data_IF_425655164324
#
_entry.id   IF_425655164324
#
_cell.length_a   1.000
_cell.length_b   1.000
_cell.length_c   1.000
_cell.angle_alpha   90.00
_cell.angle_beta   90.00
_cell.angle_gamma   90.00
#
_symmetry.space_group_name_H-M   'P 1'
#
loop_
_entity.id
_entity.type
_entity.pdbx_description
1 polymer ?
#
# COMPACT_ATOMS: atom_id res chain seq x y z
N UNK A 1 72.35 -57.48 19.34
CA UNK A 1 70.80 -57.49 19.97
C UNK A 1 69.75 -56.55 20.13
N UNK A 2 70.62 -54.98 20.15
CA UNK A 2 69.98 -53.36 20.76
C UNK A 2 68.50 -53.17 19.11
N UNK A 3 69.04 -53.13 18.11
CA UNK A 3 68.03 -52.26 17.07
C UNK A 3 67.03 -53.15 16.74
N UNK A 4 66.77 -54.43 17.60
CA UNK A 4 65.31 -55.34 17.42
C UNK A 4 64.85 -54.82 18.28
N UNK A 5 65.14 -54.21 19.66
CA UNK A 5 64.79 -54.50 20.57
C UNK A 5 64.25 -52.55 20.40
N UNK A 6 64.21 -51.88 19.98
CA UNK A 6 63.97 -50.08 19.65
C UNK A 6 62.80 -50.31 18.88
N UNK A 7 63.16 -51.32 17.70
CA UNK A 7 61.70 -51.88 16.58
C UNK A 7 60.67 -51.90 17.24
N UNK A 8 60.90 -53.12 17.58
CA UNK A 8 59.55 -53.56 19.00
C UNK A 8 59.31 -52.35 19.78
N UNK A 9 60.29 -51.47 20.32
CA UNK A 9 59.72 -50.40 21.71
C UNK A 9 58.47 -49.29 20.94
N UNK A 10 59.19 -48.93 19.83
CA UNK A 10 58.63 -48.25 18.82
C UNK A 10 57.23 -48.70 18.34
N UNK A 11 56.83 -49.85 17.55
CA UNK A 11 55.87 -50.24 17.28
C UNK A 11 54.88 -50.75 18.47
N UNK A 12 55.38 -50.81 19.29
CA UNK A 12 54.24 -51.26 20.79
C UNK A 12 53.63 -49.97 21.12
N UNK A 13 55.08 -48.85 20.88
CA UNK A 13 54.36 -47.90 21.43
C UNK A 13 53.35 -47.10 20.40
N UNK A 14 53.18 -47.33 19.22
CA UNK A 14 52.32 -47.23 17.66
C UNK A 14 50.90 -47.74 18.11
N UNK A 15 51.35 -49.26 18.38
CA UNK A 15 49.84 -49.92 18.74
C UNK A 15 49.28 -49.43 20.12
N UNK A 16 50.28 -49.06 21.01
CA UNK A 16 49.09 -48.33 22.13
C UNK A 16 48.90 -47.10 21.95
N UNK A 17 49.44 -45.87 21.16
CA UNK A 17 48.50 -45.03 20.80
C UNK A 17 47.42 -45.21 20.24
N UNK A 18 47.45 -46.21 19.14
CA UNK A 18 46.71 -46.21 18.57
C UNK A 18 45.04 -46.76 19.19
N UNK A 19 45.64 -47.50 20.06
CA UNK A 19 44.63 -48.39 21.41
C UNK A 19 43.67 -47.44 21.90
N UNK A 20 44.57 -46.49 22.39
CA UNK A 20 43.98 -45.17 23.10
C UNK A 20 42.89 -44.31 22.64
N UNK A 21 43.66 -44.24 21.11
CA UNK A 21 42.14 -43.98 20.06
C UNK A 21 41.48 -44.07 19.91
N UNK A 22 41.44 -45.56 19.87
CA UNK A 22 40.37 -46.70 19.46
C UNK A 22 39.84 -46.72 20.87
N UNK A 23 39.98 -46.43 22.25
CA UNK A 23 39.12 -46.73 23.09
C UNK A 23 38.36 -45.39 23.32
N UNK A 24 39.19 -44.01 23.27
CA UNK A 24 38.49 -42.73 23.70
C UNK A 24 37.22 -42.86 22.24
N UNK A 25 37.11 -42.99 21.12
CA UNK A 25 36.17 -42.91 19.80
C UNK A 25 35.17 -44.13 20.26
N UNK A 26 35.42 -44.94 20.93
CA UNK A 26 34.27 -45.78 21.68
C UNK A 26 33.44 -45.85 22.79
N UNK A 27 34.17 -44.86 23.67
CA UNK A 27 33.60 -44.14 24.80
C UNK A 27 32.80 -42.77 24.02
N UNK A 28 32.85 -41.98 23.19
CA UNK A 28 32.30 -41.43 22.57
C UNK A 28 30.94 -41.85 22.01
N UNK A 29 31.27 -42.86 21.14
CA UNK A 29 30.54 -43.28 20.69
C UNK A 29 28.90 -43.83 21.56
N UNK A 30 29.79 -44.87 22.62
CA UNK A 30 28.98 -45.24 24.12
C UNK A 30 27.87 -44.11 24.38
N UNK A 31 28.71 -42.99 24.93
CA UNK A 31 28.29 -41.91 25.02
C UNK A 31 27.00 -41.16 24.72
N UNK A 32 27.43 -41.19 23.38
CA UNK A 32 25.98 -40.99 22.29
C UNK A 32 25.14 -41.83 21.92
N UNK A 33 25.71 -42.91 22.02
CA UNK A 33 24.69 -43.79 21.77
C UNK A 33 23.46 -43.88 23.02
N UNK A 34 24.35 -43.88 24.22
CA UNK A 34 23.41 -43.76 25.63
C UNK A 34 22.85 -42.82 25.72
N UNK A 35 22.89 -41.50 24.91
CA UNK A 35 21.86 -40.04 24.98
C UNK A 35 21.09 -39.93 23.47
N UNK A 36 21.47 -40.54 22.74
CA UNK A 36 20.16 -41.11 21.50
C UNK A 36 19.12 -42.04 21.77
N UNK A 37 19.60 -43.11 22.84
CA UNK A 37 18.98 -44.14 22.63
C UNK A 37 17.39 -44.00 22.82
N UNK A 38 17.60 -42.81 24.17
CA UNK A 38 16.17 -42.48 24.91
C UNK A 38 15.18 -42.04 23.93
N UNK A 39 15.42 -40.95 22.82
CA UNK A 39 15.18 -39.97 22.47
C UNK A 39 14.71 -41.24 21.22
N UNK A 40 15.69 -41.61 20.74
CA UNK A 40 14.71 -42.67 19.39
C UNK A 40 14.08 -43.56 20.12
N UNK A 41 13.89 -43.91 20.87
CA UNK A 41 13.14 -45.05 21.23
C UNK A 41 11.64 -44.05 21.80
N UNK A 42 11.80 -43.11 22.19
CA UNK A 42 10.41 -42.29 22.67
C UNK A 42 9.92 -42.20 20.88
N UNK A 43 10.90 -41.45 19.90
CA UNK A 43 10.00 -41.18 18.56
C UNK A 43 9.95 -42.28 18.01
N UNK A 44 9.81 -43.47 18.34
CA UNK A 44 9.84 -44.60 18.01
C UNK A 44 8.30 -45.32 18.29
N UNK A 45 7.89 -45.08 19.78
CA UNK A 45 6.58 -45.29 20.43
C UNK A 45 5.52 -44.49 19.90
N UNK A 46 6.06 -43.05 19.59
CA UNK A 46 4.99 -41.68 19.26
C UNK A 46 4.55 -41.99 18.19
N UNK A 47 5.43 -42.32 17.18
CA UNK A 47 5.27 -42.56 15.77
C UNK A 47 4.56 -44.27 15.78
N UNK A 48 4.60 -45.29 16.55
CA UNK A 48 3.86 -46.57 16.08
C UNK A 48 2.70 -45.94 17.22
N UNK A 49 2.72 -45.08 18.12
CA UNK A 49 1.12 -44.88 18.66
C UNK A 49 0.06 -43.79 17.80
N UNK A 50 0.57 -43.28 16.94
CA UNK A 50 0.03 -41.80 15.90
C UNK A 50 -0.25 -43.00 14.28
N UNK A 51 0.80 -43.52 13.89
CA UNK A 51 0.66 -44.48 12.93
C UNK A 51 -0.74 -45.49 13.39
N UNK A 52 -0.99 -45.73 14.23
CA UNK A 52 -2.62 -46.60 14.51
C UNK A 52 -3.67 -45.19 13.68
N UNK A 53 -3.66 -44.13 13.67
CA UNK A 53 -4.42 -43.11 13.52
C UNK A 53 -4.46 -42.90 11.79
N UNK A 54 -3.41 -43.37 11.54
CA UNK A 54 -2.92 -42.48 9.98
C UNK A 54 -2.63 -43.70 8.59
N UNK A 55 -3.01 -44.98 8.89
CA UNK A 55 -2.60 -46.35 8.52
C UNK A 55 -3.00 -46.44 6.96
N UNK A 56 -3.66 -45.57 6.73
CA UNK A 56 -4.17 -45.64 5.14
C UNK A 56 -3.25 -44.66 4.36
N UNK A 57 -2.55 -43.58 4.78
CA UNK A 57 -1.38 -42.83 3.38
C UNK A 57 0.05 -42.80 3.83
N UNK A 58 0.63 -43.52 5.35
CA UNK A 58 1.85 -43.36 5.41
C UNK A 58 2.37 -44.91 6.27
N UNK A 59 3.41 -46.05 5.19
CA UNK A 59 3.91 -46.97 5.43
C UNK A 59 5.46 -46.60 5.93
N UNK A 60 5.40 -47.53 7.11
CA UNK A 60 6.80 -47.26 8.18
C UNK A 60 8.07 -47.80 6.92
N UNK A 61 7.76 -48.45 5.93
CA UNK A 61 8.60 -48.46 4.85
C UNK A 61 8.98 -47.52 3.50
N UNK A 62 8.06 -45.94 3.90
CA UNK A 62 8.10 -44.78 3.37
C UNK A 62 9.14 -43.86 4.04
N UNK A 63 8.86 -43.93 5.34
CA UNK A 63 9.74 -43.58 6.56
C UNK A 63 11.16 -43.76 6.35
N UNK A 64 11.39 -45.08 6.42
CA UNK A 64 12.85 -45.82 6.17
C UNK A 64 13.39 -44.93 5.02
N UNK A 65 12.70 -45.10 3.85
CA UNK A 65 12.90 -44.49 2.55
C UNK A 65 13.31 -43.16 2.53
N UNK A 66 12.26 -42.05 3.22
CA UNK A 66 12.62 -41.06 3.50
C UNK A 66 13.61 -40.42 4.37
N UNK A 67 14.01 -41.16 5.52
CA UNK A 67 15.50 -41.38 6.22
C UNK A 67 16.42 -41.56 5.61
N UNK A 68 16.42 -42.68 4.71
CA UNK A 68 17.58 -43.20 3.94
C UNK A 68 17.55 -42.25 3.22
N UNK A 69 16.90 -41.63 2.09
CA UNK A 69 17.16 -40.28 1.22
C UNK A 69 17.30 -38.98 1.97
N UNK A 70 16.98 -38.73 2.77
CA UNK A 70 17.82 -37.97 3.72
C UNK A 70 18.87 -37.28 4.32
N UNK A 71 19.56 -39.01 4.59
CA UNK A 71 20.86 -39.40 4.72
C UNK A 71 21.93 -39.50 3.45
N UNK A 72 21.19 -39.50 2.42
CA UNK A 72 22.01 -39.86 1.08
C UNK A 72 21.83 -38.02 0.49
N UNK A 73 20.83 -37.44 0.39
CA UNK A 73 20.95 -36.09 0.23
C UNK A 73 21.73 -34.87 1.38
N UNK A 74 22.33 -35.53 2.54
CA UNK A 74 23.30 -34.09 3.22
C UNK A 74 23.73 -32.86 3.01
N UNK A 75 24.64 -33.64 1.50
CA UNK A 75 25.20 -32.37 0.62
C UNK A 75 24.26 -31.19 -0.18
N UNK A 76 23.06 -31.71 0.06
CA UNK A 76 22.02 -30.72 -0.26
C UNK A 76 21.09 -29.91 0.93
N UNK A 77 21.15 -30.85 2.03
CA UNK A 77 20.53 -30.22 3.44
C UNK A 77 21.58 -29.21 3.71
N UNK A 78 22.90 -29.43 3.65
CA UNK A 78 24.10 -28.22 3.64
C UNK A 78 23.86 -27.11 2.91
N UNK A 79 23.79 -27.36 1.74
CA UNK A 79 23.54 -26.09 0.79
C UNK A 79 22.34 -25.12 1.36
N UNK A 80 21.09 -26.23 1.75
CA UNK A 80 20.33 -25.52 2.12
C UNK A 80 20.68 -24.14 3.51
N UNK A 81 20.99 -25.39 4.28
CA UNK A 81 20.93 -24.90 5.49
C UNK A 81 22.43 -23.23 5.67
N UNK A 82 23.33 -23.76 4.97
CA UNK A 82 24.12 -22.56 4.19
C UNK A 82 23.66 -20.88 3.38
N UNK A 83 22.57 -21.27 3.33
CA UNK A 83 21.40 -20.43 2.24
C UNK A 83 20.15 -20.25 3.08
N UNK A 84 19.95 -20.50 4.30
CA UNK A 84 19.47 -20.07 5.62
C UNK A 84 19.78 -19.41 5.73
N UNK A 85 21.30 -19.70 6.66
CA UNK A 85 22.53 -18.67 6.81
C UNK A 85 22.43 -17.29 6.18
N UNK A 86 22.78 -17.54 5.05
CA UNK A 86 22.95 -16.08 4.20
C UNK A 86 21.87 -15.21 4.66
N UNK A 87 20.25 -15.88 4.25
CA UNK A 87 18.95 -15.33 4.85
C UNK A 87 18.87 -14.72 5.60
N UNK A 88 19.20 -15.11 6.95
CA UNK A 88 19.33 -15.25 8.43
C UNK A 88 20.66 -13.50 8.69
N UNK A 89 21.86 -14.14 8.12
CA UNK A 89 22.30 -12.78 7.88
C UNK A 89 21.94 -11.17 7.43
N UNK A 90 21.01 -11.75 6.12
CA UNK A 90 20.93 -10.68 5.69
C UNK A 90 19.92 -9.97 6.04
N UNK A 91 18.41 -11.01 7.15
CA UNK A 91 17.66 -10.45 7.47
C UNK A 91 18.25 -9.60 8.87
N UNK A 92 19.07 -9.99 9.06
CA UNK A 92 19.87 -9.51 10.97
C UNK A 92 20.09 -7.98 10.01
N UNK A 93 20.83 -7.81 9.06
CA UNK A 93 21.52 -6.83 8.29
C UNK A 93 20.22 -5.35 8.23
N UNK A 94 19.13 -6.43 7.47
CA UNK A 94 17.80 -5.18 7.15
C UNK A 94 17.01 -5.31 7.79
N UNK A 95 16.82 -5.92 8.95
CA UNK A 95 15.85 -5.74 9.66
C UNK A 95 15.89 -4.55 10.34
N UNK A 96 17.53 -3.96 11.04
CA UNK A 96 17.44 -2.54 11.62
C UNK A 96 16.86 -1.49 10.52
N UNK A 97 17.42 -1.49 9.18
CA UNK A 97 17.20 -0.32 8.17
C UNK A 97 16.12 -0.89 7.88
N UNK A 98 14.83 -1.74 7.55
CA UNK A 98 13.79 -1.62 7.47
C UNK A 98 12.83 -0.97 8.68
N UNK A 99 13.07 -1.14 9.58
CA UNK A 99 12.47 -0.18 10.75
C UNK A 99 12.90 1.02 10.73
N UNK A 100 13.46 1.62 10.08
CA UNK A 100 13.94 2.98 10.27
C UNK A 100 12.96 3.89 9.09
N UNK A 101 13.03 2.94 7.93
CA UNK A 101 12.76 2.81 6.53
C UNK A 101 11.26 2.75 6.49
N UNK A 102 10.69 2.39 7.22
CA UNK A 102 9.00 1.69 7.66
C UNK A 102 8.58 2.77 8.84
N UNK A 103 9.66 3.15 9.33
CA UNK A 103 8.94 4.67 10.33
C UNK A 103 8.79 5.30 9.84
N UNK A 104 9.71 5.88 8.66
CA UNK A 104 9.85 7.17 7.62
C UNK A 104 8.65 7.03 6.37
N UNK A 105 7.98 5.76 6.27
CA UNK A 105 7.41 5.78 5.36
C UNK A 105 6.32 5.74 5.98
N UNK A 106 5.86 5.51 7.30
CA UNK A 106 4.49 5.85 8.33
C UNK A 106 4.65 7.28 8.35
N UNK A 107 5.53 7.78 8.97
CA UNK A 107 5.34 9.45 9.55
C UNK A 107 5.14 10.22 7.94
N UNK A 108 5.39 9.91 6.75
CA UNK A 108 4.98 10.62 5.42
C UNK A 108 3.88 10.02 4.99
N UNK A 109 3.51 9.08 5.46
CA UNK A 109 1.83 8.78 5.09
C UNK A 109 1.10 8.94 6.37
N UNK A 110 1.51 9.34 7.29
CA UNK A 110 0.81 10.31 8.34
C UNK A 110 0.84 11.42 8.38
N UNK A 111 1.87 12.12 7.81
CA UNK A 111 1.81 13.40 7.39
C UNK A 111 0.68 13.89 5.56
N UNK A 112 0.76 12.52 4.90
CA UNK A 112 -0.16 13.08 4.08
C UNK A 112 -1.86 12.93 4.23
N UNK A 113 -1.57 12.33 5.25
CA UNK A 113 -3.30 12.09 5.59
C UNK A 113 -3.43 13.07 6.49
N UNK A 114 -2.80 13.44 7.46
CA UNK A 114 -3.12 14.62 7.92
C UNK A 114 -3.04 16.46 7.01
N UNK A 115 -2.39 16.34 5.99
CA UNK A 115 -2.52 17.19 4.92
C UNK A 115 -4.00 16.84 4.00
N UNK A 116 -4.57 15.82 4.31
CA UNK A 116 -5.46 15.41 3.79
C UNK A 116 -5.83 14.91 2.24
N UNK A 117 -4.57 14.55 1.82
CA UNK A 117 -4.21 14.39 0.83
C UNK A 117 -4.65 13.01 0.18
N UNK A 118 -5.36 11.75 1.20
CA UNK A 118 -5.69 10.84 0.62
C UNK A 118 -7.35 11.12 1.23
N UNK A 119 -8.28 11.96 1.40
CA UNK A 119 -9.50 12.75 1.33
C UNK A 119 -9.68 13.28 -0.21
N UNK A 120 -8.75 14.07 -0.57
CA UNK A 120 -8.77 14.86 -1.54
C UNK A 120 -8.46 13.82 -3.08
N UNK A 121 -7.65 12.60 -2.72
CA UNK A 121 -7.45 11.56 -3.96
C UNK A 121 -8.76 10.83 -4.07
N UNK A 122 -9.51 10.50 -3.07
CA UNK A 122 -11.06 9.58 -2.81
C UNK A 122 -11.76 10.07 -3.27
N UNK A 123 -12.11 11.35 -2.95
CA UNK A 123 -13.33 13.01 -3.40
C UNK A 123 -12.95 12.85 -5.00
N UNK A 124 -11.41 12.75 -5.38
CA UNK A 124 -11.28 12.90 -6.85
C UNK A 124 -11.57 11.92 -7.23
N UNK A 125 -11.48 10.71 -7.15
CA UNK A 125 -11.26 9.63 -7.25
C UNK A 125 -12.98 9.19 -8.11
N UNK A 126 -13.55 9.85 -7.14
CA UNK A 126 -15.44 9.54 -6.62
C UNK A 126 -15.77 10.66 -7.87
N UNK A 127 -15.11 11.96 -7.70
CA UNK A 127 -15.65 13.00 -9.04
C UNK A 127 -15.39 12.97 -10.29
N UNK A 128 -13.88 11.66 -10.23
CA UNK A 128 -13.99 11.28 -11.90
C UNK A 128 -15.08 10.26 -12.24
N UNK A 129 -14.99 8.79 -11.13
CA UNK A 129 -16.25 7.93 -11.46
C UNK A 129 -17.71 8.97 -12.00
N UNK A 130 -18.15 9.50 -11.09
CA UNK A 130 -19.56 10.32 -11.60
C UNK A 130 -18.92 11.26 -13.17
N UNK A 131 -17.63 11.66 -13.43
CA UNK A 131 -17.70 12.38 -14.36
C UNK A 131 -17.99 11.31 -15.84
N UNK A 132 -16.60 10.12 -15.43
CA UNK A 132 -16.73 8.95 -16.89
C UNK A 132 -18.36 8.34 -17.14
N UNK A 133 -18.85 8.54 -15.78
CA UNK A 133 -20.79 7.49 -15.79
C UNK A 133 -21.34 8.74 -16.41
N UNK A 134 -21.71 10.27 -16.26
CA UNK A 134 -22.29 10.80 -16.67
C UNK A 134 -21.96 11.65 -17.80
N UNK A 135 -20.56 11.49 -18.40
CA UNK A 135 -19.70 12.36 -19.54
C UNK A 135 -19.26 11.25 -20.47
N UNK A 136 -19.56 11.36 -21.87
CA UNK A 136 -18.70 10.58 -22.73
C UNK A 136 -17.24 11.31 -23.08
N UNK A 137 -16.12 10.58 -23.65
CA UNK A 137 -15.11 10.53 -23.57
C UNK A 137 -14.23 11.64 -24.40
N UNK A 138 -15.69 12.16 -24.57
CA UNK A 138 -15.15 13.91 -25.87
C UNK A 138 -15.78 14.63 -24.56
N UNK A 139 -16.68 14.55 -23.69
CA UNK A 139 -17.39 16.07 -22.94
C UNK A 139 -16.19 15.69 -21.84
N UNK A 140 -15.85 14.73 -21.68
CA UNK A 140 -14.43 14.44 -20.28
C UNK A 140 -13.49 15.43 -21.21
N UNK A 141 -12.94 15.40 -22.42
CA UNK A 141 -11.48 15.81 -23.03
C UNK A 141 -12.03 17.40 -22.86
N UNK A 142 -13.52 17.79 -23.58
CA UNK A 142 -13.55 19.53 -23.38
C UNK A 142 -13.42 19.82 -22.47
N UNK A 143 -14.05 19.36 -20.98
CA UNK A 143 -14.09 19.60 -20.05
C UNK A 143 -12.66 19.95 -19.31
N UNK A 144 -11.59 19.08 -19.72
CA UNK A 144 -9.94 19.31 -19.35
C UNK A 144 -9.23 20.69 -20.41
N UNK A 145 -9.73 20.55 -21.25
CA UNK A 145 -9.31 21.88 -22.21
C UNK A 145 -10.32 22.87 -21.16
N UNK A 146 -10.94 23.49 -21.14
CA UNK A 146 -11.61 24.64 -20.40
C UNK A 146 -11.33 24.69 -18.98
N UNK A 147 -11.00 23.77 -17.93
CA UNK A 147 -10.89 23.40 -16.80
C UNK A 147 -10.98 24.57 -15.73
N UNK A 148 -9.83 24.99 -16.38
CA UNK A 148 -8.66 26.39 -15.76
C UNK A 148 -9.78 27.80 -16.21
N UNK A 149 -10.23 27.31 -17.37
CA UNK A 149 -11.29 28.94 -17.41
C UNK A 149 -12.57 28.95 -16.39
N UNK A 150 -13.00 27.43 -16.30
CA UNK A 150 -14.18 26.81 -15.35
C UNK A 150 -13.36 27.84 -13.75
N UNK A 151 -12.67 27.08 -13.76
CA UNK A 151 -12.07 27.24 -12.29
C UNK A 151 -11.65 28.85 -11.73
N UNK A 152 -11.42 29.77 -12.93
CA UNK A 152 -11.29 31.21 -13.05
C UNK A 152 -13.01 31.83 -13.21
N UNK A 153 -13.50 31.32 -13.50
CA UNK A 153 -15.32 31.59 -13.39
C UNK A 153 -15.88 31.29 -12.12
N UNK A 154 -15.42 30.38 -11.00
CA UNK A 154 -15.98 29.97 -9.89
C UNK A 154 -14.72 30.95 -9.21
N UNK A 155 -14.01 31.29 -9.21
CA UNK A 155 -12.65 31.86 -8.82
C UNK A 155 -13.48 33.41 -8.74
N UNK A 156 -14.16 33.85 -9.86
CA UNK A 156 -14.67 35.55 -9.81
C UNK A 156 -15.84 35.24 -9.96
N UNK A 157 -16.66 34.36 -9.46
CA UNK A 157 -18.14 34.83 -8.63
C UNK A 157 -18.01 33.69 -7.35
N UNK A 158 -16.84 33.99 -6.89
CA UNK A 158 -16.65 33.96 -5.48
C UNK A 158 -15.98 35.09 -4.58
N UNK A 159 -15.57 36.08 -5.73
CA UNK A 159 -15.28 37.23 -5.12
C UNK A 159 -16.44 38.14 -4.14
N UNK A 160 -15.35 38.85 -3.06
CA UNK A 160 -16.65 39.14 -1.95
C UNK A 160 -17.91 40.51 -2.66
N UNK A 161 -17.39 41.30 -3.86
CA UNK A 161 -18.02 42.15 -4.65
C UNK A 161 -19.75 41.51 -5.18
N UNK A 162 -19.37 40.26 -5.36
CA UNK A 162 -20.31 39.13 -6.92
C UNK A 162 -21.02 38.55 -5.24
N UNK A 163 -20.29 38.24 -4.51
CA UNK A 163 -21.13 37.71 -3.28
C UNK A 163 -21.87 38.45 -2.62
N UNK A 164 -21.42 39.67 -2.07
CA UNK A 164 -22.45 40.62 -1.67
C UNK A 164 -23.59 40.99 -2.54
N UNK A 165 -23.24 41.53 -3.96
CA UNK A 165 -24.49 41.72 -4.52
C UNK A 165 -25.37 40.83 -4.82
N UNK A 166 -24.71 39.39 -5.39
CA UNK A 166 -25.72 38.45 -4.71
C UNK A 166 -26.84 38.34 -3.52
N UNK A 167 -25.83 38.48 -2.62
CA UNK A 167 -26.61 38.43 -1.03
C UNK A 167 -27.85 39.46 -0.92
N UNK A 168 -27.47 40.57 -1.39
CA UNK A 168 -28.00 41.84 -1.10
C UNK A 168 -29.73 41.96 -1.93
N UNK A 169 -29.21 41.48 -3.12
CA UNK A 169 -30.31 41.34 -4.56
C UNK A 169 -31.53 39.94 -3.81
N UNK A 170 -31.13 39.07 -3.00
CA UNK A 170 -31.98 38.23 -2.55
C UNK A 170 -32.54 38.73 -1.75
N UNK A 171 -32.06 39.78 -0.42
CA UNK A 171 -32.26 39.69 0.74
C UNK A 171 -34.08 41.07 -0.23
N UNK A 172 -34.05 41.54 -0.79
CA UNK A 172 -34.66 42.25 -1.39
C UNK A 172 -35.97 41.90 -2.50
N UNK A 173 -35.37 40.89 -3.13
CA UNK A 173 -36.04 40.08 -4.19
C UNK A 173 -37.40 39.29 -3.11
N UNK A 174 -36.29 38.65 -2.19
CA UNK A 174 -37.59 37.90 -1.04
C UNK A 174 -38.40 38.78 -0.75
N UNK A 175 -38.94 40.21 -0.18
CA UNK A 175 -39.61 41.43 0.63
C UNK A 175 -40.18 41.59 -0.48
N UNK A 176 -40.18 42.05 -2.08
CA UNK A 176 -40.45 42.76 -3.17
C UNK A 176 -41.67 41.39 -3.69
N UNK A 177 -41.13 40.12 -3.84
CA UNK A 177 -41.82 39.19 -4.42
C UNK A 177 -43.05 38.79 -3.79
N UNK A 178 -43.05 39.30 -2.52
CA UNK A 178 -44.35 38.88 -1.38
C UNK A 178 -45.24 40.10 -1.69
N UNK A 179 -45.19 41.11 -2.10
CA UNK A 179 -46.13 42.23 -2.73
C UNK A 179 -46.49 42.11 -3.61
N UNK A 180 -48.08 42.15 -3.77
CA UNK A 180 -48.65 42.20 -5.23
C UNK A 180 -48.34 43.48 -6.18
N UNK A 181 -47.58 42.70 -7.23
CA UNK A 181 -47.29 43.82 -8.16
C UNK A 181 -48.53 43.96 -9.10
N UNK A 182 -48.57 45.33 -8.81
CA UNK A 182 -49.55 46.31 -9.87
C UNK A 182 -49.28 46.26 -11.38
N UNK A 183 -50.32 45.85 -12.07
CA UNK A 183 -49.31 45.28 -13.65
C UNK A 183 -50.43 46.31 -14.42
N UNK A 184 -50.94 47.20 -13.94
CA UNK A 184 -51.48 48.27 -14.82
C UNK A 184 -50.87 48.98 -15.92
N UNK A 185 -51.13 49.20 -16.95
CA UNK A 185 -50.49 50.38 -17.79
C UNK A 185 -50.19 51.66 -17.21
N UNK A 186 -50.98 52.23 -16.07
CA UNK A 186 -50.79 53.83 -15.68
C UNK A 186 -49.71 53.44 -14.46
N UNK A 187 -49.73 52.29 -13.61
CA UNK A 187 -48.87 52.07 -12.93
C UNK A 187 -47.53 51.87 -13.38
N UNK A 188 -47.25 50.63 -14.27
CA UNK A 188 -45.75 50.47 -15.06
C UNK A 188 -45.95 52.18 -15.75
N UNK A 189 -45.87 52.50 -16.23
CA UNK A 189 -45.71 53.95 -16.51
C UNK A 189 -45.31 54.93 -15.41
N UNK A 190 -46.14 54.53 -14.31
CA UNK A 190 -45.49 55.40 -12.83
C UNK A 190 -44.24 55.21 -12.50
N UNK A 191 -43.91 53.55 -12.49
CA UNK A 191 -42.75 52.35 -12.24
C UNK A 191 -41.16 52.84 -13.58
N UNK A 192 -41.83 53.45 -14.51
CA UNK A 192 -41.10 53.79 -15.40
C UNK A 192 -40.18 55.22 -15.22
N UNK A 193 -41.04 56.18 -14.47
CA UNK A 193 -40.56 57.24 -13.96
C UNK A 193 -39.38 57.18 -12.75
N UNK A 194 -38.85 56.18 -12.04
CA UNK A 194 -38.33 55.87 -10.71
C UNK A 194 -36.69 55.80 -11.40
N UNK A 195 -36.03 56.73 -10.79
CA UNK A 195 -34.76 56.90 -11.25
C UNK A 195 -33.85 55.76 -11.11
N UNK A 196 -34.82 54.68 -9.74
CA UNK A 196 -33.34 53.36 -9.48
C UNK A 196 -34.10 52.47 -10.99
N UNK A 197 -34.89 52.28 -11.66
CA UNK A 197 -35.42 51.81 -12.70
C UNK A 197 -34.85 52.12 -14.31
N UNK A 198 -34.83 53.30 -14.13
CA UNK A 198 -33.85 53.76 -15.27
C UNK A 198 -32.73 53.69 -15.55
N UNK A 199 -31.97 53.62 -14.18
CA UNK A 199 -30.88 53.01 -14.30
C UNK A 199 -30.80 51.67 -14.37
N UNK A 200 -31.74 51.04 -13.91
CA UNK A 200 -31.60 49.81 -14.01
C UNK A 200 -31.23 49.44 -15.52
N UNK A 201 -32.30 49.80 -16.29
CA UNK A 201 -33.05 50.05 -18.09
C UNK A 201 -31.76 50.17 -18.39
N UNK A 202 -30.82 51.58 -18.29
CA UNK A 202 -29.76 52.30 -18.77
C UNK A 202 -28.66 51.06 -19.13
N UNK A 203 -28.64 50.20 -17.20
CA UNK A 203 -27.17 49.41 -17.62
C UNK A 203 -27.85 48.35 -18.56
N UNK A 204 -29.07 47.67 -18.27
CA UNK A 204 -29.39 46.68 -19.25
C UNK A 204 -28.79 46.71 -20.94
N UNK A 205 -29.32 47.87 -21.03
CA UNK A 205 -28.88 48.23 -22.24
C UNK A 205 -27.59 48.54 -23.05
N UNK A 206 -26.37 49.45 -21.70
CA UNK A 206 -24.76 49.16 -21.62
C UNK A 206 -24.58 47.84 -21.93
N UNK A 207 -24.65 46.87 -21.05
CA UNK A 207 -25.15 45.38 -21.18
C UNK A 207 -25.23 44.61 -22.66
N UNK A 208 -26.26 44.80 -23.42
CA UNK A 208 -26.57 44.85 -24.48
C UNK A 208 -25.96 45.47 -25.72
N UNK A 209 -25.76 46.13 -25.31
CA UNK A 209 -24.54 46.75 -26.10
C UNK A 209 -23.12 46.29 -26.42
N UNK A 210 -22.45 46.27 -25.15
CA UNK A 210 -21.31 44.93 -25.54
C UNK A 210 -21.65 43.71 -25.99
N UNK A 211 -22.62 43.25 -25.16
CA UNK A 211 -23.17 41.90 -26.35
C UNK A 211 -22.76 41.81 -27.65
N UNK A 212 -23.69 42.73 -28.15
CA UNK A 212 -23.77 43.14 -29.31
C UNK A 212 -22.22 43.79 -30.19
N UNK A 213 -21.74 44.43 -29.07
CA UNK A 213 -20.43 44.70 -29.96
C UNK A 213 -19.05 43.64 -29.98
N UNK A 214 -19.17 42.12 -29.28
CA UNK A 214 -18.25 40.80 -29.40
C UNK A 214 -18.96 40.36 -30.30
N UNK A 215 -20.23 40.16 -30.85
CA UNK A 215 -21.00 39.46 -32.19
C UNK A 215 -20.83 40.23 -33.68
N UNK A 216 -19.86 41.39 -33.54
CA UNK A 216 -19.43 41.37 -34.46
C UNK A 216 -18.19 40.47 -35.41
N UNK A 217 -18.49 40.46 -36.27
CA UNK A 217 -17.25 39.57 -36.44
C UNK A 217 -16.35 40.64 -37.10
N UNK A 218 -15.09 40.11 -36.64
CA UNK A 218 -13.42 40.76 -36.78
C UNK A 218 -13.33 40.53 -38.35
N UNK A 219 -13.95 41.84 -38.59
CA UNK A 219 -13.20 42.04 -40.07
C UNK A 219 -11.66 41.72 -40.66
N UNK A 220 -11.55 40.97 -40.93
CA UNK A 220 -10.26 40.60 -41.39
C UNK A 220 -10.28 41.16 -42.81
#
# INVERSE_FOLDING_TARGET
MHGKLDLLTQQVAYLTAQAEQAERVRQDRAELMRDVMPVANDAFRLATQELEEIQEYVDLRDLLRLVKRLWRNTPMLERMLDQLESMSELADTLLPLGDQAFEKAVDTLQTMEQKGYFVFAQGGMQIADNIVTSFSADDVKKLGDNIVLILNVIKDMTKPEIMQFVHNTLLVAEKEIEKPVDTSIPALLKQMRDPNVRRGLALTMRVMSVVGAQAEPTKN
#
